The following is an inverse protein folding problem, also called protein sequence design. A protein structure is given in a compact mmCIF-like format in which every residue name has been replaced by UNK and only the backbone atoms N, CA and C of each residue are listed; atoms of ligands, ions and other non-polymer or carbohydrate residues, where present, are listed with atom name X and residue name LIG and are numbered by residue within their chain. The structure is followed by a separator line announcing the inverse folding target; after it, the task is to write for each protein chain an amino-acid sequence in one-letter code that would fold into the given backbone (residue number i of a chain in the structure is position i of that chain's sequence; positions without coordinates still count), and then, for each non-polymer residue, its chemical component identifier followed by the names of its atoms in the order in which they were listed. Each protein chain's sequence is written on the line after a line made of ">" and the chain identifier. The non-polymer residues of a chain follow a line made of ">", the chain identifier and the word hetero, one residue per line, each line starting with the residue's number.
data_IF_706620782047
#
_entry.id   IF_706620782047
#
_cell.length_a   1.000
_cell.length_b   1.000
_cell.length_c   1.000
_cell.angle_alpha   90.00
_cell.angle_beta   90.00
_cell.angle_gamma   90.00
#
_symmetry.space_group_name_H-M   'P 1'
#
loop_
_entity.id
_entity.type
_entity.pdbx_description
1 polymer ?
#
# COMPACT_ATOMS: atom_id res chain seq x y z
N UNK A 1 14.97 33.25 21.62
CA UNK A 1 15.72 32.00 21.10
C UNK A 1 14.82 31.77 20.06
N UNK A 2 14.88 32.22 18.77
CA UNK A 2 13.93 32.21 17.92
C UNK A 2 12.96 30.99 17.30
N UNK A 3 12.43 30.75 17.12
CA UNK A 3 11.02 30.20 16.72
C UNK A 3 11.39 29.97 15.35
N UNK A 4 11.74 30.72 14.55
CA UNK A 4 11.85 31.20 13.05
C UNK A 4 13.65 30.61 12.56
N UNK A 5 14.82 30.26 13.58
CA UNK A 5 15.90 29.92 13.72
C UNK A 5 15.98 28.79 13.13
N UNK A 6 14.90 27.90 14.29
CA UNK A 6 14.56 26.00 14.63
C UNK A 6 14.06 25.92 13.12
N UNK A 7 13.37 26.59 12.51
CA UNK A 7 12.52 26.42 11.59
C UNK A 7 13.28 26.11 10.17
N UNK A 8 14.65 27.74 9.74
CA UNK A 8 15.13 27.43 8.63
C UNK A 8 16.26 26.21 9.42
N UNK A 9 16.58 26.00 10.01
CA UNK A 9 18.00 24.83 9.98
C UNK A 9 16.91 23.32 9.79
N UNK A 10 15.73 22.89 10.23
CA UNK A 10 15.20 22.09 10.07
C UNK A 10 14.92 22.30 8.40
N UNK A 11 14.64 23.23 7.97
CA UNK A 11 14.25 23.54 6.14
C UNK A 11 15.83 22.90 5.29
N UNK A 12 16.71 23.47 5.66
CA UNK A 12 17.83 23.35 4.93
C UNK A 12 18.40 21.98 4.95
N UNK A 13 18.33 21.16 6.23
CA UNK A 13 18.48 19.83 6.31
C UNK A 13 17.80 18.40 5.92
N UNK A 14 16.20 19.41 5.95
CA UNK A 14 15.35 18.45 4.93
C UNK A 14 16.10 18.83 3.71
N UNK A 15 16.17 19.80 3.20
CA UNK A 15 16.39 20.02 1.21
C UNK A 15 18.36 19.02 1.09
N UNK A 16 19.21 19.40 1.87
CA UNK A 16 19.95 18.29 1.77
C UNK A 16 20.10 17.10 1.63
N UNK A 17 19.04 16.83 2.37
CA UNK A 17 18.78 15.33 2.83
C UNK A 17 17.89 14.56 2.26
N UNK A 18 16.71 15.67 1.37
CA UNK A 18 15.73 15.24 0.27
C UNK A 18 16.46 15.06 -0.85
N UNK A 19 17.51 15.65 -1.15
CA UNK A 19 18.51 15.61 -2.18
C UNK A 19 19.09 14.32 -2.44
N UNK A 20 19.65 13.64 -1.24
CA UNK A 20 19.60 12.17 -1.10
C UNK A 20 18.37 11.07 -1.15
N UNK A 21 18.37 10.59 -2.62
CA UNK A 21 16.66 9.22 -2.75
C UNK A 21 17.11 8.60 -1.66
N UNK A 22 15.95 8.43 -0.92
CA UNK A 22 16.02 7.47 0.23
C UNK A 22 16.00 5.82 -0.61
N UNK A 23 17.32 5.08 -0.32
CA UNK A 23 17.69 4.50 -0.99
C UNK A 23 16.64 3.19 -0.59
N UNK A 24 16.48 2.87 0.87
CA UNK A 24 15.80 1.89 1.42
C UNK A 24 14.10 1.73 1.17
N UNK A 25 13.86 2.69 0.10
CA UNK A 25 12.21 3.30 -0.62
C UNK A 25 12.57 2.11 -1.77
N UNK A 26 13.38 2.04 -2.24
CA UNK A 26 13.88 1.44 -3.66
C UNK A 26 13.59 0.03 -3.26
N UNK A 27 14.24 -0.49 -2.20
CA UNK A 27 14.45 -2.04 -2.04
C UNK A 27 13.00 -2.09 -1.48
N UNK A 28 12.12 -1.46 -0.71
CA UNK A 28 10.71 -2.09 -0.37
C UNK A 28 9.73 -1.62 -1.66
N UNK A 29 9.88 -0.70 -2.74
CA UNK A 29 9.08 -0.81 -3.42
C UNK A 29 9.44 -1.81 -5.18
N UNK A 30 10.92 -2.24 -4.87
CA UNK A 30 11.08 -3.41 -5.96
C UNK A 30 10.44 -5.15 -5.28
N UNK A 31 10.92 -5.18 -4.08
CA UNK A 31 10.19 -6.28 -3.49
C UNK A 31 8.59 -6.41 -3.70
N UNK A 32 8.01 -5.17 -3.20
CA UNK A 32 6.84 -5.46 -2.67
C UNK A 32 5.50 -5.50 -4.12
N UNK A 33 6.67 -4.66 -5.07
CA UNK A 33 5.47 -4.99 -6.63
C UNK A 33 5.91 -6.62 -6.88
N UNK A 34 6.69 -6.91 -6.94
CA UNK A 34 6.69 -8.53 -7.40
C UNK A 34 6.47 -9.32 -6.30
N UNK A 35 5.70 -9.04 -5.30
CA UNK A 35 4.84 -9.54 -3.98
C UNK A 35 3.58 -9.66 -4.60
N UNK A 36 3.85 -8.33 -4.87
CA UNK A 36 2.04 -8.07 -5.29
C UNK A 36 1.50 -8.91 -6.91
N UNK A 37 2.46 -9.08 -7.61
CA UNK A 37 2.54 -10.08 -8.88
C UNK A 37 2.55 -11.51 -8.33
N UNK A 38 3.66 -11.81 -7.37
CA UNK A 38 3.00 -13.08 -7.05
C UNK A 38 2.01 -13.75 -6.22
N UNK A 39 1.64 -12.92 -5.57
CA UNK A 39 0.15 -13.09 -4.95
C UNK A 39 -1.08 -12.78 -6.09
N UNK A 40 -1.11 -12.33 -6.70
CA UNK A 40 -2.33 -12.27 -8.12
C UNK A 40 -1.81 -13.79 -9.32
N UNK A 41 -0.69 -13.61 -8.97
CA UNK A 41 -0.27 -14.96 -9.93
C UNK A 41 -0.65 -16.21 -9.16
N UNK A 42 -1.26 -15.88 -7.88
CA UNK A 42 -0.98 -17.61 -7.01
C UNK A 42 0.21 -18.09 -6.86
N UNK A 43 0.96 -17.70 -6.65
CA UNK A 43 2.57 -18.45 -6.13
C UNK A 43 2.71 -18.74 -4.99
N UNK A 44 1.85 -17.98 -4.09
CA UNK A 44 1.99 -18.90 -2.38
C UNK A 44 1.05 -19.81 -2.34
N UNK A 45 0.15 -20.52 -3.22
CA UNK A 45 -0.50 -20.94 -3.06
C UNK A 45 -0.27 -22.54 -3.86
N UNK A 46 1.22 -22.37 -4.31
CA UNK A 46 2.21 -23.49 -5.17
C UNK A 46 2.67 -24.45 -3.96
N UNK A 47 2.48 -24.25 -2.70
CA UNK A 47 2.56 -25.13 -1.44
C UNK A 47 1.52 -25.55 -1.13
N UNK A 48 0.31 -25.01 -1.11
CA UNK A 48 -1.46 -25.46 -0.85
C UNK A 48 -1.94 -26.69 -1.73
N UNK A 49 -1.51 -27.34 -2.65
CA UNK A 49 -1.74 -28.27 -3.33
C UNK A 49 -1.07 -29.46 -2.68
N UNK A 50 -0.30 -29.89 -1.52
CA UNK A 50 -0.46 -30.98 -0.47
C UNK A 50 -1.31 -30.00 0.65
N UNK A 51 -2.05 -30.65 0.84
CA UNK A 51 -2.98 -30.73 1.97
C UNK A 51 -2.43 -30.29 3.61
N UNK A 52 -1.01 -30.36 3.64
CA UNK A 52 -0.41 -29.71 4.75
C UNK A 52 0.45 -28.70 4.77
N UNK A 53 0.57 -28.35 3.54
CA UNK A 53 1.46 -27.00 3.53
C UNK A 53 0.16 -25.51 3.29
N UNK A 54 -0.98 -25.32 3.62
CA UNK A 54 -2.27 -24.42 3.38
C UNK A 54 -1.95 -23.79 4.29
N UNK A 55 -1.25 -24.24 5.53
CA UNK A 55 -0.79 -23.19 6.79
C UNK A 55 0.14 -22.59 6.03
N UNK A 56 1.25 -22.78 5.65
CA UNK A 56 2.24 -21.53 5.30
C UNK A 56 1.82 -20.78 3.83
N UNK A 57 1.08 -21.89 2.74
CA UNK A 57 0.61 -20.53 1.90
C UNK A 57 -0.19 -19.23 2.73
N UNK A 58 -0.73 -19.70 3.49
CA UNK A 58 -2.07 -18.73 4.11
C UNK A 58 -1.14 -17.55 4.95
N UNK A 59 0.05 -18.37 5.45
CA UNK A 59 0.99 -17.24 6.17
C UNK A 59 1.41 -16.37 4.89
N UNK A 60 1.86 -16.75 3.86
CA UNK A 60 3.02 -15.94 2.67
C UNK A 60 1.55 -14.95 2.87
N UNK A 61 0.45 -15.10 1.94
CA UNK A 61 -0.41 -14.70 1.22
C UNK A 61 -0.93 -13.56 2.60
N UNK A 62 -1.23 -14.10 3.49
CA UNK A 62 -1.70 -13.31 4.82
C UNK A 62 -0.52 -12.30 5.04
N UNK A 63 0.28 -12.53 5.29
CA UNK A 63 1.51 -11.51 5.81
C UNK A 63 2.62 -11.08 5.00
N UNK A 64 3.03 -11.55 3.83
CA UNK A 64 4.00 -10.85 3.13
C UNK A 64 3.17 -10.33 1.73
N UNK A 65 1.68 -11.25 1.60
CA UNK A 65 1.22 -10.39 0.41
C UNK A 65 0.52 -9.54 0.48
N UNK A 66 -0.27 -9.41 1.48
CA UNK A 66 -1.18 -8.27 1.63
C UNK A 66 -0.33 -6.95 2.68
N UNK A 67 0.81 -6.93 2.45
CA UNK A 67 1.96 -5.89 3.16
C UNK A 67 1.76 -5.02 2.12
N UNK A 68 2.21 -5.46 0.88
CA UNK A 68 2.40 -4.78 -0.11
C UNK A 68 1.87 -3.07 -0.08
N UNK A 69 0.55 -3.36 -0.19
CA UNK A 69 -0.35 -2.14 -0.41
C UNK A 69 -0.17 -1.18 0.47
N UNK A 70 -0.35 -1.72 2.06
CA UNK A 70 0.00 -1.09 3.27
C UNK A 70 1.29 -0.46 3.23
N UNK A 71 2.08 -0.77 3.05
CA UNK A 71 4.09 -0.54 2.90
C UNK A 71 4.19 0.93 1.26
N UNK A 72 3.21 0.43 0.24
CA UNK A 72 3.28 1.69 -0.69
C UNK A 72 2.16 2.49 -0.47
N UNK A 73 1.27 2.85 0.41
CA UNK A 73 0.46 3.81 1.28
C UNK A 73 1.86 4.43 1.76
N UNK A 74 2.34 3.82 2.85
CA UNK A 74 2.70 4.40 4.17
C UNK A 74 4.33 5.03 3.56
N UNK A 75 5.17 4.93 2.72
CA UNK A 75 5.87 5.09 1.52
C UNK A 75 5.42 6.50 1.13
N UNK A 76 4.19 6.90 0.10
CA UNK A 76 3.22 7.51 -0.13
C UNK A 76 3.04 8.44 0.73
N UNK A 77 2.27 8.56 1.62
CA UNK A 77 1.77 9.43 2.97
C UNK A 77 3.19 9.88 3.74
N UNK A 78 4.38 9.05 3.93
CA UNK A 78 5.43 9.45 4.34
C UNK A 78 5.72 10.78 3.42
N UNK A 79 6.28 10.14 1.95
CA UNK A 79 7.02 11.68 1.46
C UNK A 79 6.23 12.91 0.92
N UNK A 80 4.41 12.69 1.23
CA UNK A 80 3.53 13.75 1.41
C UNK A 80 3.82 14.49 2.62
N UNK A 81 4.08 14.02 3.70
CA UNK A 81 4.61 14.74 4.78
C UNK A 81 5.74 15.93 3.97
N UNK A 82 6.71 14.95 3.93
CA UNK A 82 7.96 15.37 3.81
C UNK A 82 8.30 16.60 2.85
N UNK A 83 7.12 16.18 1.57
CA UNK A 83 7.14 17.41 0.47
C UNK A 83 5.95 18.83 0.90
N UNK A 84 5.14 18.15 1.97
CA UNK A 84 4.28 18.92 2.25
C UNK A 84 4.96 20.31 3.27
N UNK A 85 5.89 19.63 4.12
CA UNK A 85 6.87 20.74 4.75
C UNK A 85 7.49 21.48 4.37
N UNK A 86 7.86 21.59 3.00
CA UNK A 86 9.20 22.11 1.99
C UNK A 86 7.88 22.98 1.09
N UNK A 87 6.78 22.37 0.26
CA UNK A 87 6.25 23.19 -0.48
C UNK A 87 5.10 23.83 -0.08
N UNK A 88 4.57 23.79 1.15
CA UNK A 88 2.94 24.01 1.77
C UNK A 88 2.07 23.37 1.46
N UNK A 89 0.86 24.41 1.78
CA UNK A 89 -0.39 23.53 1.33
C UNK A 89 -0.92 23.41 -0.04
N UNK A 90 -0.27 24.79 -1.33
CA UNK A 90 -0.29 24.22 -2.66
C UNK A 90 0.10 22.80 -3.21
N UNK A 91 1.23 22.30 -2.49
CA UNK A 91 1.60 20.77 -2.87
C UNK A 91 0.33 19.71 -3.20
N UNK A 92 -0.72 19.76 -2.45
CA UNK A 92 -1.43 18.93 -2.06
C UNK A 92 -2.15 19.47 -3.23
N UNK A 93 -2.82 20.71 -3.79
CA UNK A 93 -3.75 20.78 -4.67
C UNK A 93 -2.89 21.08 -6.01
N UNK A 94 -2.01 21.50 -6.19
CA UNK A 94 -1.18 21.99 -7.54
C UNK A 94 -0.70 20.64 -7.76
N UNK A 95 0.11 19.77 -7.47
CA UNK A 95 0.89 18.69 -7.70
C UNK A 95 0.51 17.48 -7.32
N UNK A 96 -0.06 16.87 -5.89
CA UNK A 96 0.05 15.32 -5.35
C UNK A 96 -1.50 15.23 -6.19
N UNK A 97 -2.39 15.79 -5.52
CA UNK A 97 -3.86 16.11 -5.73
C UNK A 97 -4.66 15.44 -7.47
N UNK A 98 -4.12 16.17 -8.36
CA UNK A 98 -3.87 16.17 -10.15
C UNK A 98 -3.20 15.07 -10.67
N UNK A 99 -2.35 14.72 -9.86
CA UNK A 99 -1.56 13.60 -10.22
C UNK A 99 -1.93 11.92 -10.00
N UNK A 100 -2.58 11.97 -8.52
CA UNK A 100 -3.46 10.70 -8.21
C UNK A 100 -4.50 10.60 -8.55
N UNK A 101 -5.57 11.86 -9.49
CA UNK A 101 -6.19 12.08 -10.01
C UNK A 101 -5.93 11.27 -11.58
N UNK A 102 -5.03 11.75 -12.14
CA UNK A 102 -4.46 11.43 -13.51
C UNK A 102 -4.63 9.95 -13.50
N UNK A 103 -3.84 9.18 -12.55
CA UNK A 103 -2.99 8.19 -12.45
C UNK A 103 -4.41 7.27 -12.11
N UNK A 104 -4.88 7.73 -11.62
CA UNK A 104 -6.48 6.55 -11.41
C UNK A 104 -7.63 6.45 -12.59
N UNK A 105 -7.60 8.01 -13.35
CA UNK A 105 -8.18 7.79 -14.30
C UNK A 105 -7.30 7.20 -15.43
N UNK A 106 -6.14 6.97 -15.88
CA UNK A 106 -5.19 6.64 -16.50
C UNK A 106 -5.49 5.09 -16.42
N UNK A 107 -5.22 4.37 -15.33
CA UNK A 107 -4.95 3.18 -15.10
C UNK A 107 -6.62 2.42 -15.35
N UNK A 108 -7.87 3.16 -14.30
CA UNK A 108 -8.88 2.82 -14.79
C UNK A 108 -9.82 2.58 -16.21
N UNK A 109 -9.11 3.53 -16.93
CA UNK A 109 -9.86 3.94 -18.26
C UNK A 109 -9.05 2.80 -18.93
N UNK A 110 -7.51 2.47 -19.07
CA UNK A 110 -7.07 1.87 -19.41
C UNK A 110 -7.21 0.20 -19.43
N UNK A 111 -7.69 -0.10 -18.26
CA UNK A 111 -7.99 -1.77 -17.82
C UNK A 111 -9.60 -1.70 -18.35
N UNK A 112 -10.49 -0.97 -17.91
CA UNK A 112 -11.78 -0.85 -18.49
C UNK A 112 -11.87 -1.12 -20.06
N UNK A 113 -11.23 -0.46 -21.04
CA UNK A 113 -10.89 -0.69 -22.53
C UNK A 113 -10.72 -1.99 -22.82
N UNK A 114 -9.41 -2.13 -22.11
CA UNK A 114 -8.41 -3.71 -22.33
C UNK A 114 -9.61 -4.80 -22.32
N UNK A 115 -10.21 -4.54 -20.99
CA UNK A 115 -11.32 -6.02 -20.76
C UNK A 115 -12.46 -5.74 -21.79
N UNK A 116 -12.87 -4.83 -21.87
CA UNK A 116 -13.88 -4.29 -23.41
C UNK A 116 -13.47 -5.02 -24.43
N UNK A 117 -11.94 -5.06 -25.34
CA UNK A 117 -11.38 -5.31 -26.10
C UNK A 117 -11.14 -7.24 -25.83
N UNK A 118 -10.87 -7.66 -25.06
CA UNK A 118 -11.34 -9.24 -24.43
C UNK A 118 -12.60 -9.77 -24.27
N UNK A 119 -13.96 -8.59 -24.69
CA UNK A 119 -15.04 -9.12 -24.69
C UNK A 119 -15.95 -9.37 -23.12
N UNK A 120 -15.24 -9.11 -22.26
CA UNK A 120 -15.48 -8.58 -20.71
C UNK A 120 -16.62 -7.56 -20.35
N UNK A 121 -17.70 -7.62 -20.73
CA UNK A 121 -18.10 -5.79 -20.88
C UNK A 121 -19.39 -5.53 -19.58
N UNK A 122 -18.99 -7.07 -19.22
CA UNK A 122 -20.41 -7.18 -17.72
C UNK A 122 -19.78 -6.22 -16.31
N UNK A 123 -18.46 -6.11 -16.00
CA UNK A 123 -18.57 -4.89 -15.33
C UNK A 123 -18.84 -3.37 -15.09
N UNK A 124 -18.30 -3.01 -16.85
CA UNK A 124 -19.12 -1.83 -17.40
C UNK A 124 -20.85 -1.57 -17.22
N UNK A 125 -21.61 -2.98 -18.09
CA UNK A 125 -22.75 -3.01 -17.85
C UNK A 125 -23.03 -2.39 -15.97
N UNK A 126 -22.65 -3.73 -15.71
CA UNK A 126 -22.74 -3.44 -13.97
C UNK A 126 -22.87 -1.91 -13.60
N UNK A 127 -21.45 -1.68 -13.50
CA UNK A 127 -21.33 -0.21 -13.22
C UNK A 127 -22.35 0.94 -13.97
N UNK A 128 -22.79 1.15 -14.67
CA UNK A 128 -23.58 1.80 -15.38
C UNK A 128 -25.61 1.26 -15.83
N UNK A 129 -25.75 0.42 -14.74
CA UNK A 129 -26.71 0.33 -14.61
C UNK A 129 -27.74 1.29 -13.17
N UNK A 130 -26.78 1.66 -13.04
CA UNK A 130 -27.91 2.79 -11.98
C UNK A 130 -26.33 3.76 -11.25
N UNK A 131 -27.02 4.90 -10.70
CA UNK A 131 -26.30 6.15 -10.26
C UNK A 131 -25.29 5.34 -8.81
N UNK A 132 -26.26 4.67 -8.46
CA UNK A 132 -25.04 3.82 -7.21
C UNK A 132 -24.30 2.84 -7.47
N UNK A 133 -24.28 2.23 -8.47
CA UNK A 133 -24.05 1.30 -9.08
C UNK A 133 -22.64 2.02 -9.67
N UNK A 134 -22.69 3.35 -10.61
CA UNK A 134 -21.89 4.02 -11.00
C UNK A 134 -21.00 4.58 -9.84
N UNK A 135 -21.18 4.91 -9.35
CA UNK A 135 -20.30 5.54 -7.74
C UNK A 135 -19.68 4.42 -7.21
N UNK A 136 -20.40 3.29 -7.14
CA UNK A 136 -19.50 2.04 -6.43
C UNK A 136 -18.60 1.56 -7.53
N UNK A 137 -19.03 1.92 -8.89
CA UNK A 137 -17.77 1.20 -9.86
C UNK A 137 -16.17 2.20 -9.64
N UNK A 138 -16.49 3.41 -9.62
CA UNK A 138 -15.88 4.47 -9.76
C UNK A 138 -14.67 4.41 -8.19
N UNK A 139 -15.48 4.57 -6.68
CA UNK A 139 -15.11 4.13 -5.81
C UNK A 139 -14.21 3.09 -5.78
N UNK A 140 -14.55 2.17 -6.41
CA UNK A 140 -13.89 0.77 -6.09
C UNK A 140 -12.92 0.30 -7.81
N UNK A 141 -12.73 1.10 -8.28
CA UNK A 141 -11.57 0.94 -9.36
C UNK A 141 -12.22 0.20 -10.82
N UNK A 142 -13.61 -0.39 -10.63
CA UNK A 142 -13.89 -0.88 -11.45
C UNK A 142 -13.89 -2.16 -11.15
N UNK A 143 -14.02 -2.37 -9.38
CA UNK A 143 -14.09 -3.73 -8.82
C UNK A 143 -12.45 -4.78 -9.12
N UNK A 144 -11.10 -3.46 -9.14
CA UNK A 144 -10.48 -4.04 -9.58
C UNK A 144 -8.94 -3.57 -8.54
N UNK A 145 -7.94 -4.37 -8.27
CA UNK A 145 -6.75 -3.75 -7.64
C UNK A 145 -6.75 -2.28 -7.39
N UNK A 146 -6.95 -1.44 -8.80
CA UNK A 146 -7.06 0.15 -8.99
C UNK A 146 -7.56 1.06 -7.67
N UNK A 147 -8.72 0.28 -6.97
CA UNK A 147 -8.95 0.60 -5.61
C UNK A 147 -8.05 1.46 -4.56
N UNK A 148 -6.78 1.01 -4.92
CA UNK A 148 -5.65 1.33 -4.45
C UNK A 148 -5.14 2.67 -4.30
N UNK A 149 -6.20 3.28 -5.49
CA UNK A 149 -5.79 5.24 -6.07
C UNK A 149 -7.10 6.18 -5.37
N UNK A 150 -8.28 5.73 -5.23
CA UNK A 150 -9.37 6.30 -4.79
C UNK A 150 -8.71 6.30 -2.93
N UNK A 151 -8.53 5.32 -2.48
CA UNK A 151 -7.81 5.07 -1.37
C UNK A 151 -7.05 6.03 -1.15
N UNK A 152 -6.10 5.85 -1.44
CA UNK A 152 -4.70 7.23 -1.62
C UNK A 152 -4.86 8.54 -1.62
N UNK A 153 -6.01 8.60 -2.47
CA UNK A 153 -6.54 9.92 -2.55
C UNK A 153 -7.52 10.62 -1.38
N UNK A 154 -8.13 9.39 -1.00
CA UNK A 154 -8.67 9.75 0.09
C UNK A 154 -8.06 10.19 1.92
N UNK A 155 -7.06 9.45 1.69
CA UNK A 155 -6.02 9.34 2.43
C UNK A 155 -5.03 10.57 2.75
N UNK A 156 -4.34 10.48 1.32
CA UNK A 156 -3.91 11.98 1.21
C UNK A 156 -4.96 13.82 1.43
N UNK A 157 -6.00 13.64 1.07
CA UNK A 157 -6.79 14.38 1.53
C UNK A 157 -6.80 14.59 2.96
N UNK A 158 -7.28 13.45 4.20
CA UNK A 158 -7.26 13.70 5.09
C UNK A 158 -5.61 13.72 6.18
N UNK A 159 -4.55 13.68 5.41
CA UNK A 159 -3.24 13.47 5.44
C UNK A 159 -3.23 15.66 5.46
N UNK A 160 -3.58 16.14 4.24
CA UNK A 160 -3.40 17.11 4.11
C UNK A 160 -4.38 18.03 5.18
N UNK A 161 -5.84 17.64 5.41
CA UNK A 161 -6.65 18.61 6.72
C UNK A 161 -5.55 18.02 8.04
N UNK A 162 -5.45 17.24 8.36
CA UNK A 162 -4.16 16.89 9.28
C UNK A 162 -3.14 18.02 9.39
N UNK A 163 -1.87 18.07 8.55
CA UNK A 163 -1.04 18.30 8.39
C UNK A 163 -1.35 20.07 8.22
N UNK A 164 -2.71 20.55 7.64
CA UNK A 164 -2.88 22.02 8.49
C UNK A 164 -3.32 22.28 10.11
N UNK A 165 -4.17 21.02 10.26
CA UNK A 165 -4.07 21.15 12.26
C UNK A 165 -2.86 21.15 12.63
N UNK A 166 -1.83 20.30 12.49
CA UNK A 166 -0.69 20.28 13.55
C UNK A 166 0.07 21.82 13.35
N UNK A 167 0.07 22.26 11.69
CA UNK A 167 0.75 23.47 11.54
C UNK A 167 0.32 24.92 12.83
N UNK A 168 -0.72 24.15 13.37
CA UNK A 168 -1.33 25.40 14.16
C UNK A 168 -1.19 24.75 15.82
N UNK A 169 -0.44 23.75 15.99
CA UNK A 169 -0.48 23.26 17.31
C UNK A 169 1.17 22.63 17.44
N UNK A 170 1.30 23.25 18.81
CA UNK A 170 2.89 23.16 19.27
C UNK A 170 3.80 21.62 18.53
N UNK A 171 5.05 21.42 17.93
CA UNK A 171 5.63 20.65 17.73
C UNK A 171 5.59 19.05 18.53
N UNK A 172 5.82 19.52 20.26
CA UNK A 172 5.42 18.67 21.13
C UNK A 172 3.97 17.96 21.20
N UNK A 173 3.12 18.76 21.21
CA UNK A 173 1.51 18.68 20.94
C UNK A 173 1.08 17.93 19.80
N UNK A 174 1.50 18.37 18.39
CA UNK A 174 1.06 17.70 17.49
C UNK A 174 1.73 15.85 17.69
N UNK A 175 2.82 16.06 17.78
CA UNK A 175 3.47 14.37 17.95
C UNK A 175 2.74 13.41 18.63
N UNK A 176 2.29 13.89 20.03
CA UNK A 176 1.14 13.60 20.94
C UNK A 176 -0.37 13.11 20.50
N UNK A 177 -0.81 14.04 19.82
CA UNK A 177 -1.97 14.21 19.17
C UNK A 177 -1.93 13.24 17.98
N UNK A 178 -0.74 13.10 17.38
CA UNK A 178 -0.24 11.70 16.01
C UNK A 178 -0.76 10.41 17.12
N UNK A 179 0.08 10.11 18.02
CA UNK A 179 0.20 9.03 18.79
C UNK A 179 -1.34 8.91 19.18
N UNK A 180 -1.84 9.90 19.98
CA UNK A 180 -3.72 9.25 20.33
C UNK A 180 -4.57 9.22 19.02
N UNK A 181 -4.40 9.79 18.10
CA UNK A 181 -4.99 9.78 16.80
C UNK A 181 -4.76 8.01 16.31
N UNK A 182 -3.58 8.12 15.82
CA UNK A 182 -2.85 6.41 15.54
C UNK A 182 -3.95 5.40 16.56
N UNK A 183 -4.22 5.54 18.48
CA UNK A 183 -4.54 4.75 18.87
C UNK A 183 -6.02 4.94 18.70
N UNK A 184 -6.65 5.69 18.24
CA UNK A 184 -7.93 5.55 17.90
C UNK A 184 -8.42 4.97 16.57
N UNK A 185 -7.48 5.46 16.10
CA UNK A 185 -7.84 4.44 14.43
C UNK A 185 -7.31 3.20 14.44
N UNK A 186 -6.14 2.65 15.26
CA UNK A 186 -6.33 1.72 15.67
C UNK A 186 -7.32 0.27 16.05
N UNK A 187 -7.89 1.33 16.97
CA UNK A 187 -8.97 0.48 18.01
C UNK A 187 -9.87 0.73 17.23
N UNK A 188 -10.30 1.50 16.20
CA UNK A 188 -11.57 1.62 15.05
C UNK A 188 -11.21 0.53 14.05
N UNK A 189 -10.28 0.14 13.58
CA UNK A 189 -10.03 -0.58 12.73
C UNK A 189 -10.08 -2.13 12.99
N UNK A 190 -9.27 -2.36 14.36
CA UNK A 190 -9.95 -3.40 14.67
C UNK A 190 -11.25 -4.46 15.31
N UNK A 191 -11.59 -3.26 15.28
CA UNK A 191 -13.97 -3.25 15.77
C UNK A 191 -14.07 -3.64 14.91
N UNK A 192 -14.05 -3.09 13.57
CA UNK A 192 -14.71 -3.52 12.40
C UNK A 192 -14.94 -5.04 12.01
N UNK A 193 -13.91 -6.01 12.23
CA UNK A 193 -13.98 -7.38 11.91
C UNK A 193 -14.73 -7.68 13.06
N UNK A 194 -15.20 -7.13 14.51
CA UNK A 194 -15.81 -7.45 15.47
C UNK A 194 -16.98 -7.51 15.44
N UNK A 195 -17.11 -6.22 15.27
CA UNK A 195 -18.45 -5.77 15.21
C UNK A 195 -19.32 -6.47 13.59
N UNK A 196 -18.66 -7.30 12.67
CA UNK A 196 -18.99 -7.71 11.73
C UNK A 196 -18.98 -9.16 11.82
N UNK A 197 -18.74 -9.81 12.69
CA UNK A 197 -18.89 -11.16 13.34
C UNK A 197 -19.80 -11.16 14.29
N UNK A 198 -19.96 -10.37 14.88
CA UNK A 198 -21.09 -9.83 15.79
C UNK A 198 -22.65 -10.06 15.62
N UNK A 199 -22.69 -9.42 14.31
CA UNK A 199 -24.12 -8.51 13.53
C UNK A 199 -24.31 -9.78 12.46
N UNK A 200 -23.48 -10.81 11.95
CA UNK A 200 -23.89 -11.59 10.90
C UNK A 200 -24.47 -11.14 9.83
N UNK A 201 -23.68 -9.67 9.31
CA UNK A 201 -24.31 -9.07 8.33
C UNK A 201 -22.84 -8.63 7.52
N UNK A 202 -22.89 -8.85 6.35
CA UNK A 202 -21.90 -9.17 5.72
C UNK A 202 -21.84 -7.57 4.99
N UNK A 203 -21.96 -6.46 5.42
CA UNK A 203 -22.43 -5.73 4.04
C UNK A 203 -21.27 -4.52 4.60
N UNK A 204 -20.42 -4.25 6.02
CA UNK A 204 -19.35 -3.41 5.88
C UNK A 204 -17.98 -3.53 5.66
N UNK A 205 -17.78 -5.07 6.08
CA UNK A 205 -16.12 -5.52 5.35
C UNK A 205 -16.05 -5.39 4.26
N UNK A 206 -16.72 -6.25 3.59
CA UNK A 206 -16.84 -6.22 1.77
C UNK A 206 -16.76 -5.05 1.22
N UNK A 207 -17.15 -4.04 1.30
CA UNK A 207 -17.42 -2.81 0.79
C UNK A 207 -15.27 -2.11 0.90
N UNK A 208 -14.48 -1.77 0.30
CA UNK A 208 -13.27 -1.72 0.35
C UNK A 208 -13.67 -0.43 1.51
N UNK A 209 -13.45 -0.91 2.63
CA UNK A 209 -13.53 0.38 4.00
C UNK A 209 -11.85 1.15 3.72
N UNK A 210 -12.03 2.20 3.48
CA UNK A 210 -11.05 2.93 3.43
C UNK A 210 -9.98 3.53 4.61
N UNK A 211 -11.43 3.43 5.86
CA UNK A 211 -11.13 3.49 6.93
C UNK A 211 -9.72 2.35 8.05
N UNK A 212 -9.92 1.33 7.12
CA UNK A 212 -8.76 0.10 7.06
C UNK A 212 -7.20 1.31 7.30
N UNK A 213 -7.47 2.22 6.50
CA UNK A 213 -6.09 2.47 6.29
C UNK A 213 -5.56 4.37 7.28
N UNK A 214 -6.54 4.09 7.55
CA UNK A 214 -6.06 5.54 8.65
C UNK A 214 -5.20 5.64 9.09
N UNK A 215 -4.72 4.98 10.34
CA UNK A 215 -3.61 4.01 11.02
C UNK A 215 -2.18 5.01 10.50
N UNK A 216 -2.54 4.37 8.39
CA UNK A 216 -0.90 4.81 8.30
C UNK A 216 -0.46 6.36 7.93
N UNK A 217 -1.69 7.25 7.89
CA UNK A 217 -1.82 8.83 8.21
C UNK A 217 -0.71 8.90 9.31
N UNK A 218 -1.08 8.53 10.24
CA UNK A 218 -1.13 8.97 11.62
C UNK A 218 0.80 8.33 11.92
N UNK A 219 0.85 7.40 11.19
CA UNK A 219 2.47 6.52 11.42
C UNK A 219 3.56 7.42 10.40
N UNK A 220 2.88 7.79 9.18
CA UNK A 220 3.54 8.65 8.53
C UNK A 220 3.78 9.72 9.21
N UNK A 221 2.90 10.86 9.53
CA UNK A 221 2.72 12.24 10.59
C UNK A 221 4.12 12.20 11.35
N UNK A 222 4.01 10.68 12.42
CA UNK A 222 5.22 10.29 13.55
C UNK A 222 6.84 10.38 13.36
N UNK A 223 6.22 9.12 11.84
CA UNK A 223 8.02 9.18 11.44
C UNK A 223 8.03 10.27 10.48
N UNK A 224 7.69 11.35 9.86
CA UNK A 224 7.82 12.22 9.49
C UNK A 224 8.50 13.57 10.60
N UNK A 225 7.75 13.71 11.29
CA UNK A 225 8.40 14.25 12.44
C UNK A 225 9.65 13.82 12.81
N UNK A 226 9.92 12.72 13.40
CA UNK A 226 10.74 12.03 14.01
C UNK A 226 12.25 11.68 13.03
N UNK A 227 11.91 11.98 11.78
CA UNK A 227 12.82 12.07 10.64
C UNK A 227 13.50 13.03 10.69
N UNK A 228 12.72 14.57 10.61
CA UNK A 228 12.91 16.06 10.56
C UNK A 228 13.57 16.14 11.91
N UNK A 229 13.80 15.37 12.89
CA UNK A 229 13.83 16.02 14.49
C UNK A 229 15.41 15.02 14.92
N UNK A 230 16.15 14.60 13.37
CA UNK A 230 16.78 14.08 13.29
C UNK A 230 17.17 11.83 13.89
N UNK A 231 16.11 11.89 14.63
CA UNK A 231 16.45 10.93 15.20
C UNK A 231 16.13 9.72 14.56
N UNK A 232 16.09 9.55 13.72
CA UNK A 232 16.78 8.61 12.74
C UNK A 232 17.92 8.55 11.63
N UNK A 233 18.96 9.63 12.26
CA UNK A 233 20.03 9.09 11.57
C UNK A 233 21.14 8.06 12.31
N UNK A 234 20.79 8.01 13.66
CA UNK A 234 21.58 7.27 14.41
C UNK A 234 20.81 5.81 14.78
N UNK A 235 20.91 4.70 15.19
CA UNK A 235 20.49 3.81 15.65
C UNK A 235 20.68 3.83 17.30
N UNK A 236 19.86 4.99 17.60
CA UNK A 236 19.96 4.75 19.28
C UNK A 236 19.34 3.97 19.56
N UNK A 237 19.35 3.62 20.88
CA UNK A 237 18.79 2.30 21.80
C UNK A 237 17.02 2.76 22.35
N UNK A 238 16.53 3.92 22.37
CA UNK A 238 15.37 4.20 22.00
C UNK A 238 14.95 3.45 20.72
N UNK A 239 15.44 4.17 19.72
CA UNK A 239 15.02 3.68 18.60
C UNK A 239 14.83 2.15 18.57
N UNK A 240 15.82 1.56 18.87
CA UNK A 240 15.94 -0.12 18.86
C UNK A 240 14.68 -0.35 19.71
N UNK A 241 14.39 -0.20 20.69
CA UNK A 241 13.96 -0.67 22.00
C UNK A 241 11.93 -0.21 21.21
N UNK A 242 11.30 0.94 20.46
CA UNK A 242 10.56 1.18 19.79
C UNK A 242 10.35 -0.05 18.48
N UNK A 243 11.54 -0.46 17.57
CA UNK A 243 11.72 -1.42 16.97
C UNK A 243 11.06 -2.62 16.97
N UNK A 244 11.56 -3.01 18.20
CA UNK A 244 11.82 -4.25 18.85
C UNK A 244 10.01 -4.40 19.15
N UNK A 245 9.66 -2.98 20.33
CA UNK A 245 8.08 -3.47 20.54
C UNK A 245 7.12 -3.52 19.83
N UNK A 246 7.48 -2.36 18.24
CA UNK A 246 6.65 -2.72 17.13
C UNK A 246 6.53 -4.25 16.22
N UNK A 247 7.94 -5.06 16.46
CA UNK A 247 8.17 -6.29 16.06
C UNK A 247 7.45 -7.58 16.96
N UNK A 248 7.16 -6.85 18.10
CA UNK A 248 6.49 -7.91 19.37
C UNK A 248 5.13 -7.46 19.05
N UNK A 249 4.59 -6.35 18.96
CA UNK A 249 3.19 -5.95 18.64
C UNK A 249 2.53 -6.62 17.30
N UNK A 250 3.26 -6.74 15.95
CA UNK A 250 3.39 -7.31 15.08
C UNK A 250 2.84 -8.66 15.11
N UNK A 251 3.93 -9.29 15.78
CA UNK A 251 4.02 -10.93 16.28
C UNK A 251 2.85 -11.24 17.17
N UNK A 252 2.52 -10.46 18.25
CA UNK A 252 1.21 -10.41 19.03
C UNK A 252 -0.15 -10.37 17.90
N UNK A 253 -0.31 -9.72 17.30
CA UNK A 253 -1.73 -9.38 16.45
C UNK A 253 -1.96 -10.36 15.53
N UNK A 254 -0.49 -10.47 14.76
CA UNK A 254 -0.31 -11.94 13.69
C UNK A 254 -1.31 -13.25 14.55
N UNK A 255 -0.42 -13.13 16.06
CA UNK A 255 -1.19 -14.37 16.92
C UNK A 255 -2.51 -14.52 16.93
N UNK A 256 -3.08 -13.13 17.62
CA UNK A 256 -4.33 -12.98 18.10
C UNK A 256 -5.08 -13.22 16.46
N UNK A 257 -4.93 -12.45 15.58
CA UNK A 257 -5.79 -12.17 14.04
C UNK A 257 -5.67 -13.88 13.68
N UNK A 258 -4.83 -14.35 13.70
CA UNK A 258 -4.99 -16.38 13.34
C UNK A 258 -5.93 -16.73 14.29
N UNK A 259 -6.01 -16.74 15.54
CA UNK A 259 -6.53 -17.17 16.33
C UNK A 259 -7.97 -16.79 16.16
N UNK A 260 -8.43 -15.78 15.62
CA UNK A 260 -9.82 -15.26 15.78
C UNK A 260 -10.28 -16.02 13.98
N UNK A 261 -9.22 -16.08 12.64
CA UNK A 261 -9.22 -16.66 12.15
C UNK A 261 -9.50 -18.28 11.83
N UNK A 262 -8.79 -18.91 12.83
CA UNK A 262 -9.28 -20.05 12.96
C UNK A 262 -10.41 -20.61 13.31
N UNK A 263 -11.16 -20.22 13.80
CA UNK A 263 -12.22 -20.26 14.34
C UNK A 263 -13.67 -20.21 13.82
N UNK A 264 -13.39 -19.59 12.43
CA UNK A 264 -14.30 -18.87 11.52
C UNK A 264 -14.68 -20.29 10.18
N UNK A 265 -15.60 -20.47 9.92
CA UNK A 265 -15.45 -21.09 9.29
C UNK A 265 -15.56 -21.28 8.00
N UNK A 266 -15.89 -19.94 7.43
CA UNK A 266 -16.11 -19.35 6.18
C UNK A 266 -14.79 -18.07 6.40
N UNK A 267 -13.41 -18.42 6.19
CA UNK A 267 -12.42 -17.48 6.54
C UNK A 267 -12.13 -16.70 5.35
N UNK A 268 -12.50 -16.65 4.48
CA UNK A 268 -12.27 -15.66 3.34
C UNK A 268 -13.23 -14.17 3.59
N UNK A 269 -14.11 -14.44 3.90
CA UNK A 269 -15.62 -13.49 4.11
C UNK A 269 -15.79 -12.53 4.82
N UNK A 270 -15.12 -13.14 6.19
CA UNK A 270 -15.23 -12.08 7.27
C UNK A 270 -14.41 -11.70 7.92
N UNK A 271 -13.19 -11.53 7.87
CA UNK A 271 -11.91 -10.38 8.12
C UNK A 271 -11.29 -9.55 6.75
N UNK A 272 -11.97 -8.37 6.83
CA UNK A 272 -11.25 -7.73 5.60
C UNK A 272 -9.65 -7.74 5.69
N UNK A 273 -9.11 -8.37 4.50
CA UNK A 273 -7.58 -8.43 4.55
C UNK A 273 -6.50 -7.32 5.04
N UNK A 274 -7.28 -6.28 4.66
CA UNK A 274 -6.58 -4.97 5.25
C UNK A 274 -7.09 -4.30 6.65
N UNK A 275 -7.89 -4.92 7.04
CA UNK A 275 -8.44 -4.66 8.30
C UNK A 275 -7.74 -5.14 9.66
N UNK A 276 -6.22 -5.55 9.30
CA UNK A 276 -5.08 -6.33 10.38
C UNK A 276 -4.14 -5.52 10.73
N UNK A 277 -4.21 -5.26 12.36
CA UNK A 277 -3.46 -4.56 13.02
C UNK A 277 -1.73 -4.87 12.75
N UNK A 278 -1.75 -6.37 12.46
CA UNK A 278 -0.52 -7.09 12.42
C UNK A 278 0.19 -5.46 10.91
N UNK A 279 -0.52 -5.69 10.45
CA UNK A 279 -0.30 -5.31 8.82
C UNK A 279 0.29 -3.95 8.79
N UNK A 280 -0.19 -3.46 9.71
CA UNK A 280 0.05 -1.31 10.42
C UNK A 280 1.29 -1.48 10.74
N UNK A 281 1.31 -2.87 12.08
CA UNK A 281 2.56 -2.70 12.81
C UNK A 281 3.79 -2.79 11.80
N UNK A 282 3.69 -4.04 10.61
CA UNK A 282 4.53 -4.56 9.91
C UNK A 282 5.35 -3.29 8.83
N UNK A 283 4.32 -2.83 8.39
CA UNK A 283 4.45 -1.27 7.60
C UNK A 283 5.15 -0.66 8.41
N UNK A 284 5.50 0.12 9.92
CA UNK A 284 5.65 1.11 10.14
C UNK A 284 7.44 0.51 10.51
N UNK A 285 7.07 -0.38 11.04
CA UNK A 285 8.62 -1.26 11.17
C UNK A 285 9.41 -1.61 9.51
N UNK A 286 8.77 -1.64 8.70
CA UNK A 286 9.59 -1.68 7.19
C UNK A 286 10.02 -0.15 6.68
N UNK A 287 8.70 0.73 7.40
CA UNK A 287 8.98 2.36 6.97
C UNK A 287 10.38 2.53 7.99
N UNK A 288 10.77 2.12 8.73
CA UNK A 288 11.60 2.23 9.68
C UNK A 288 13.44 1.79 9.22
N UNK A 289 12.92 0.53 9.02
CA UNK A 289 14.17 -0.29 8.34
C UNK A 289 14.67 0.42 6.98
N UNK A 290 13.44 1.28 6.19
CA UNK A 290 14.00 1.79 4.76
C UNK A 290 14.52 2.86 4.95
N UNK A 291 14.38 3.83 6.21
CA UNK A 291 14.88 5.25 6.50
C UNK A 291 16.61 4.85 6.97
N UNK A 292 16.46 3.57 7.49
CA UNK A 292 17.83 3.39 8.34
C UNK A 292 18.73 2.97 7.45
N UNK A 293 18.63 2.72 6.47
CA UNK A 293 18.85 2.03 5.63
C UNK A 293 19.66 2.95 4.58
N UNK A 294 20.95 2.88 4.35
CA UNK A 294 21.89 3.56 3.62
C UNK A 294 22.87 3.09 2.61
N UNK A 295 22.65 1.78 1.77
CA UNK A 295 23.73 1.17 1.53
C UNK A 295 22.80 1.07 0.09
N UNK A 296 24.27 1.13 -1.30
CA UNK A 296 24.02 1.46 -2.38
C UNK A 296 22.58 0.40 -2.85
N UNK A 297 22.41 0.74 -3.80
CA UNK A 297 20.77 0.34 -4.44
C UNK A 297 21.58 -0.75 -5.59
N UNK A 298 21.46 -1.43 -5.87
CA UNK A 298 22.00 -2.33 -6.77
C UNK A 298 21.21 -2.31 -8.13
N UNK A 299 22.04 -2.36 -9.18
CA UNK A 299 21.12 -1.86 -10.67
C UNK A 299 19.65 -2.01 -10.97
N UNK A 300 19.73 -4.02 -10.87
CA UNK A 300 18.33 -4.65 -10.97
C UNK A 300 17.51 -4.04 -9.78
N UNK A 301 17.83 -3.40 -8.25
CA UNK A 301 16.89 -3.20 -7.82
C UNK A 301 16.12 -1.79 -7.59
N UNK A 302 17.42 -1.07 -8.16
CA UNK A 302 16.76 0.44 -9.05
C UNK A 302 15.96 0.06 -10.23
N UNK A 303 15.95 -0.34 -11.13
CA UNK A 303 15.37 -0.94 -12.24
C UNK A 303 13.85 -0.87 -11.82
N UNK A 304 13.85 -2.35 -11.29
CA UNK A 304 12.31 -2.63 -10.72
C UNK A 304 11.74 -2.02 -10.01
N UNK A 305 12.41 -0.96 -8.96
CA UNK A 305 11.87 0.18 -7.97
C UNK A 305 10.98 1.49 -9.02
N UNK A 306 11.78 1.55 -9.88
CA UNK A 306 11.90 2.62 -11.24
C UNK A 306 10.33 2.13 -11.65
N UNK A 307 9.90 1.04 -12.17
CA UNK A 307 9.34 0.14 -12.61
C UNK A 307 8.08 -0.52 -12.01
N UNK A 308 7.88 -0.04 -10.52
CA UNK A 308 7.22 -0.82 -9.57
C UNK A 308 5.78 -0.46 -9.63
N UNK A 309 5.61 1.02 -10.03
CA UNK A 309 4.08 1.35 -10.88
C UNK A 309 3.77 0.93 -11.60
N UNK A 310 4.56 0.54 -12.87
CA UNK A 310 4.09 0.20 -14.15
C UNK A 310 3.69 -1.63 -14.02
N UNK A 311 4.66 -1.94 -12.94
CA UNK A 311 4.35 -3.72 -12.25
C UNK A 311 2.97 -3.63 -11.67
N UNK A 312 3.13 -2.64 -10.87
CA UNK A 312 1.42 -2.71 -10.30
C UNK A 312 0.41 -2.68 -11.09
N UNK A 313 0.55 -1.73 -12.07
CA UNK A 313 -0.43 -1.57 -13.05
C UNK A 313 -0.82 -2.60 -14.13
N UNK A 314 0.42 -3.02 -14.64
CA UNK A 314 0.18 -3.91 -16.03
C UNK A 314 0.28 -5.64 -15.68
N UNK A 315 0.42 -5.98 -14.07
CA UNK A 315 0.27 -6.99 -14.31
C UNK A 315 -1.15 -7.80 -13.97
N UNK A 316 -2.41 -6.67 -13.69
CA UNK A 316 -3.49 -7.24 -13.78
C UNK A 316 -3.95 -7.92 -15.25
N UNK A 317 -3.18 -7.01 -15.88
CA UNK A 317 -3.92 -7.25 -17.55
C UNK A 317 -3.51 -8.56 -18.02
N UNK A 318 -2.34 -9.08 -17.14
CA UNK A 318 -1.85 -10.31 -17.66
C UNK A 318 -2.56 -11.08 -16.47
N UNK A 319 -2.30 -11.29 -15.71
CA UNK A 319 -3.20 -12.07 -14.16
C UNK A 319 -4.67 -12.45 -14.83
N UNK A 320 -5.21 -11.57 -15.48
CA UNK A 320 -7.20 -11.67 -15.26
C UNK A 320 -7.38 -12.59 -16.69
N UNK A 321 -5.81 -12.32 -17.79
CA UNK A 321 -6.61 -12.67 -19.31
C UNK A 321 -5.76 -13.94 -19.40
N UNK A 322 -4.87 -14.80 -18.57
CA UNK A 322 -4.32 -15.82 -18.50
C UNK A 322 -4.94 -17.65 -18.17
N UNK A 323 -6.56 -17.19 -18.03
CA UNK A 323 -7.16 -18.42 -18.00
C UNK A 323 -7.13 -19.54 -18.53
N UNK A 324 -6.63 -19.41 -19.57
CA UNK A 324 -5.62 -20.46 -20.46
C UNK A 324 -4.80 -21.34 -19.88
N UNK A 325 -4.20 -20.59 -19.24
CA UNK A 325 -2.83 -21.41 -18.78
C UNK A 325 -2.92 -22.47 -17.37
N UNK A 326 -4.66 -21.89 -16.91
CA UNK A 326 -4.94 -22.79 -16.21
C UNK A 326 -4.86 -24.25 -16.22
N UNK A 327 -5.21 -24.74 -17.65
CA UNK A 327 -5.32 -26.16 -17.88
C UNK A 327 -4.07 -26.77 -17.91
N UNK A 328 -2.61 -25.89 -17.80
CA UNK A 328 -1.57 -26.65 -17.90
C UNK A 328 -1.28 -26.99 -16.21
N UNK A 329 -2.02 -26.03 -15.35
CA UNK A 329 -2.21 -26.66 -13.71
C UNK A 329 -2.81 -27.98 -13.20
N UNK A 330 -3.77 -28.53 -14.69
CA UNK A 330 -4.24 -29.73 -14.25
C UNK A 330 -3.11 -30.77 -14.54
N UNK A 331 -1.99 -30.28 -15.64
CA UNK A 331 -1.18 -31.73 -16.05
C UNK A 331 -0.15 -31.53 -15.13
N UNK A 332 0.11 -30.39 -14.73
CA UNK A 332 1.51 -30.28 -13.39
C UNK A 332 0.85 -29.29 -12.42
N UNK A 333 0.64 -29.67 -10.91
CA UNK A 333 -0.02 -28.92 -10.06
C UNK A 333 1.27 -27.92 -10.08
N UNK A 334 0.84 -26.34 -9.87
CA UNK A 334 1.38 -25.11 -9.74
C UNK A 334 2.35 -24.70 -10.77
N UNK A 335 2.64 -25.20 -11.87
CA UNK A 335 3.17 -24.31 -13.15
C UNK A 335 2.24 -23.39 -13.55
N UNK A 336 1.04 -23.96 -13.85
CA UNK A 336 0.21 -22.74 -14.13
C UNK A 336 0.46 -21.18 -13.49
N UNK A 337 0.64 -21.25 -12.07
CA UNK A 337 1.24 -20.01 -11.66
C UNK A 337 2.52 -19.32 -11.58
N UNK A 338 3.49 -20.61 -12.12
CA UNK A 338 5.07 -20.16 -12.36
C UNK A 338 4.64 -19.55 -13.29
N UNK A 339 3.68 -20.01 -14.45
CA UNK A 339 4.03 -19.29 -16.17
C UNK A 339 3.72 -18.24 -15.83
N UNK A 340 2.21 -17.98 -15.02
CA UNK A 340 1.60 -16.38 -14.78
C UNK A 340 1.94 -15.82 -14.17
N UNK A 341 3.03 -15.71 -13.17
CA UNK A 341 3.95 -15.08 -12.70
C UNK A 341 5.03 -14.67 -13.17
N UNK A 342 5.19 -15.27 -14.16
CA UNK A 342 6.91 -14.93 -15.09
C UNK A 342 6.49 -14.00 -16.22
N UNK A 343 5.13 -14.65 -16.62
CA UNK A 343 4.38 -13.82 -17.74
C UNK A 343 4.11 -12.37 -17.57
N UNK A 344 3.14 -12.79 -16.18
CA UNK A 344 2.86 -11.22 -15.62
C UNK A 344 3.87 -10.35 -15.72
N UNK A 345 5.40 -10.90 -14.62
CA UNK A 345 6.05 -10.27 -14.08
C UNK A 345 6.86 -9.87 -15.26
N UNK A 346 7.78 -10.21 -16.56
CA UNK A 346 8.13 -9.63 -17.48
C UNK A 346 7.54 -9.46 -18.68
N UNK A 347 6.40 -9.38 -18.54
CA UNK A 347 5.34 -8.65 -19.78
C UNK A 347 5.03 -6.98 -18.98
N UNK A 348 5.01 -7.13 -17.66
CA UNK A 348 4.71 -5.87 -16.83
C UNK A 348 6.13 -5.06 -17.35
N UNK A 349 6.96 -5.47 -16.55
CA UNK A 349 8.46 -4.86 -17.29
C UNK A 349 8.63 -4.76 -18.44
N UNK A 350 8.51 -5.12 -19.47
CA UNK A 350 8.61 -4.98 -20.75
C UNK A 350 7.67 -3.27 -21.06
N UNK A 351 6.36 -3.58 -20.85
CA UNK A 351 5.31 -2.92 -21.52
C UNK A 351 5.79 -1.38 -20.53
N UNK A 352 5.88 -1.75 -19.30
CA UNK A 352 6.78 -0.18 -18.55
C UNK A 352 8.57 0.33 -19.15
N UNK A 353 8.98 -0.81 -19.58
CA UNK A 353 10.32 -0.18 -20.19
C UNK A 353 9.58 0.84 -21.81
N UNK A 354 8.20 0.19 -22.06
CA UNK A 354 8.05 0.58 -23.57
C UNK A 354 7.28 1.92 -23.35
N UNK A 355 6.60 1.93 -22.38
CA UNK A 355 5.80 3.06 -22.04
C UNK A 355 6.36 4.61 -21.61
N UNK A 356 7.59 4.11 -20.93
CA UNK A 356 8.69 5.54 -20.24
C UNK A 356 9.45 5.79 -21.39
N UNK A 357 9.25 5.16 -22.77
CA UNK A 357 9.88 6.00 -23.71
C UNK A 357 9.00 6.51 -24.82
N UNK A 358 7.45 6.78 -24.29
CA UNK A 358 6.89 7.52 -24.52
C UNK A 358 6.45 8.54 -24.00
N UNK A 359 7.00 9.92 -24.57
CA UNK A 359 6.61 11.12 -23.91
C UNK A 359 5.60 11.36 -23.07
N UNK A 360 4.33 10.81 -23.44
CA UNK A 360 3.33 11.43 -22.99
C UNK A 360 2.98 10.51 -21.79
N UNK A 361 2.97 9.01 -22.13
CA UNK A 361 2.99 7.74 -21.33
C UNK A 361 3.84 7.81 -20.12
N UNK A 362 4.92 8.02 -19.96
CA UNK A 362 6.27 7.81 -18.99
C UNK A 362 5.67 8.66 -17.84
N UNK A 363 4.76 9.31 -17.71
CA UNK A 363 3.81 9.89 -16.28
C UNK A 363 3.61 8.80 -15.15
N UNK A 364 3.08 8.13 -16.22
CA UNK A 364 1.91 7.31 -15.36
C UNK A 364 2.49 5.76 -15.60
N UNK A 365 3.95 5.70 -15.30
CA UNK A 365 4.22 4.41 -15.31
C UNK A 365 5.83 3.78 -14.82
#
# INVERSE_FOLDING_TARGET
>A
MDKDYSLEITKDYLKQKSENRFTGFDFLRAIFSVVVVALHSNIFNLLSGKTQWSFVSNILTMNVGYVAVPVFIQISLFLFFINSKKFGSHYFTQKRFPKLISLYLFWMISKTLFDALFGNIEAIKLGLSSFDRFILFIVSGGHTIFYFFPCLLFLTAIAQSFNYLMDHVKKTSAKKLSYYLLFLSSVLVFSFPIIDLLNRRESFSQIINYFNFLPYIFIAAIVALEFGEGKLENLSTSLKLKMLSLSILAVLFMIIEWKIFENFPDRSRLFPHYARLSLTFVSWLLLYLALLFTQRVPTIIRLISQYSLGIYGFHIFFTDHTSFLDSLSQIIPGLGAVIKFLVALTCSIALTFVFKQIKVLRNFV
#
